data_IF_945273654420
#
_entry.id   IF_945273654420
#
_cell.length_a   1.000
_cell.length_b   1.000
_cell.length_c   1.000
_cell.angle_alpha   90.00
_cell.angle_beta   90.00
_cell.angle_gamma   90.00
#
_symmetry.space_group_name_H-M   'P 1'
#
loop_
_entity.id
_entity.type
_entity.pdbx_description
1 polymer ?
#
# COMPACT_ATOMS: atom_id res chain seq x y z
N UNK A 1 -18.36 -11.18 -1.64
CA UNK A 1 -18.74 -12.86 -1.48
C UNK A 1 -18.46 -12.99 -0.15
N UNK A 2 -19.54 -13.74 0.57
CA UNK A 2 -19.73 -14.60 1.88
C UNK A 2 -19.11 -13.58 2.79
N UNK A 3 -19.70 -13.27 3.67
CA UNK A 3 -19.85 -12.61 5.28
C UNK A 3 -19.91 -14.04 5.86
N UNK A 4 -19.29 -14.32 7.18
CA UNK A 4 -19.66 -15.43 7.87
C UNK A 4 -19.15 -15.02 9.37
N UNK A 5 -20.50 -14.96 10.17
CA UNK A 5 -21.16 -14.52 11.23
C UNK A 5 -20.93 -16.18 12.11
N UNK A 6 -19.95 -16.08 13.31
CA UNK A 6 -19.21 -17.22 13.79
C UNK A 6 -20.01 -16.59 15.13
N UNK A 7 -20.79 -16.62 15.97
CA UNK A 7 -21.21 -17.09 17.33
C UNK A 7 -20.47 -17.36 18.38
N UNK A 8 -19.46 -17.22 18.83
CA UNK A 8 -18.75 -18.07 20.27
C UNK A 8 -19.44 -17.79 21.48
N UNK A 9 -20.10 -19.08 21.76
CA UNK A 9 -20.97 -19.03 23.14
C UNK A 9 -19.28 -19.39 24.67
N UNK A 10 -20.11 -18.23 25.15
CA UNK A 10 -19.20 -17.98 26.38
C UNK A 10 -19.65 -19.05 27.80
N UNK A 11 -18.61 -19.79 28.18
CA UNK A 11 -18.76 -20.58 29.03
C UNK A 11 -17.51 -20.33 30.49
N UNK A 12 -18.19 -19.65 31.42
CA UNK A 12 -17.54 -19.53 33.00
C UNK A 12 -16.71 -20.62 33.33
N UNK A 13 -15.51 -20.80 33.84
CA UNK A 13 -14.81 -20.93 34.61
C UNK A 13 -14.00 -20.68 35.83
N UNK A 14 -14.10 -20.41 36.86
CA UNK A 14 -13.03 -19.72 38.20
C UNK A 14 -12.12 -21.11 38.45
N UNK A 15 -11.16 -20.63 38.76
CA UNK A 15 -10.01 -21.18 39.38
C UNK A 15 -8.27 -20.33 39.86
N UNK A 16 -7.99 -20.10 41.08
CA UNK A 16 -6.87 -19.32 41.44
C UNK A 16 -5.69 -19.03 40.84
N UNK A 17 -5.18 -18.00 40.71
CA UNK A 17 -3.67 -17.32 41.43
C UNK A 17 -2.56 -18.24 41.22
N UNK A 18 -1.80 -17.65 39.84
CA UNK A 18 -0.60 -17.54 39.50
C UNK A 18 -0.21 -16.10 38.84
N UNK A 19 0.42 -15.16 39.52
CA UNK A 19 0.72 -13.95 39.00
C UNK A 19 1.55 -14.61 38.10
N UNK A 20 1.62 -14.18 37.11
CA UNK A 20 2.65 -14.18 35.75
C UNK A 20 2.18 -12.45 35.40
N UNK A 21 3.69 -12.24 35.19
CA UNK A 21 3.12 -10.79 34.57
C UNK A 21 2.55 -10.62 33.27
N UNK A 22 1.39 -10.58 33.19
CA UNK A 22 0.95 -10.66 32.04
C UNK A 22 1.85 -8.80 31.11
N UNK A 23 2.84 -9.92 30.72
CA UNK A 23 3.54 -9.37 29.25
C UNK A 23 1.86 -8.63 28.38
N UNK A 24 1.68 -7.54 28.73
CA UNK A 24 1.08 -6.80 27.94
C UNK A 24 2.01 -6.80 26.30
N UNK A 25 1.50 -7.72 25.40
CA UNK A 25 1.73 -7.63 24.21
C UNK A 25 1.27 -6.23 23.29
N UNK A 26 1.44 -5.23 23.58
CA UNK A 26 0.60 -3.72 22.84
C UNK A 26 1.10 -4.31 21.38
N UNK A 27 0.28 -5.09 20.77
CA UNK A 27 -0.09 -5.22 19.19
C UNK A 27 -0.20 -3.92 18.97
N UNK A 28 1.24 -2.98 18.61
CA UNK A 28 0.74 -1.59 17.95
C UNK A 28 -0.25 -1.85 17.52
N UNK A 29 -0.92 -1.15 17.74
CA UNK A 29 -2.23 -0.99 16.53
C UNK A 29 -1.44 -0.43 15.36
N UNK A 30 -1.86 -1.26 14.15
CA UNK A 30 -1.62 -1.12 12.88
C UNK A 30 -3.55 -0.32 12.77
N UNK A 31 -2.32 1.16 12.63
CA UNK A 31 -3.49 2.59 12.28
C UNK A 31 -3.75 2.14 11.09
N UNK A 32 -5.21 1.24 10.77
CA UNK A 32 -5.73 1.13 9.29
C UNK A 32 -5.90 2.38 9.06
N UNK A 33 -5.22 2.79 8.10
CA UNK A 33 -5.22 4.28 7.01
C UNK A 33 -6.63 4.41 7.15
N UNK A 34 -6.59 5.53 7.74
CA UNK A 34 -8.38 6.64 7.58
C UNK A 34 -8.85 6.26 6.38
N UNK A 35 -10.02 7.15 6.81
CA UNK A 35 -11.02 7.74 4.58
C UNK A 35 -10.50 8.29 4.24
N UNK A 36 -9.13 8.76 4.62
CA UNK A 36 -8.74 10.04 3.78
C UNK A 36 -8.21 9.72 2.12
N UNK A 37 -7.71 8.38 2.12
CA UNK A 37 -7.40 7.32 0.23
C UNK A 37 -8.91 7.50 -0.31
N UNK A 38 -9.96 7.27 0.62
CA UNK A 38 -11.18 7.30 -0.16
C UNK A 38 -11.72 8.85 -0.52
N UNK A 39 -11.20 9.80 -0.01
CA UNK A 39 -11.68 11.36 -0.19
C UNK A 39 -10.79 11.92 -0.88
N UNK A 40 -9.38 11.14 -1.41
CA UNK A 40 -8.40 11.67 -2.36
C UNK A 40 -9.07 10.91 -3.68
N UNK A 41 -9.94 9.70 -3.61
CA UNK A 41 -10.60 9.33 -4.86
C UNK A 41 -11.25 9.84 -5.65
N UNK A 42 -11.39 10.08 -7.12
CA UNK A 42 -12.49 10.57 -7.69
C UNK A 42 -12.47 9.86 -8.62
N UNK A 43 -13.28 10.40 -10.22
CA UNK A 43 -12.68 10.18 -11.06
C UNK A 43 -11.60 9.55 -11.92
N UNK A 44 -11.60 8.59 -12.78
CA UNK A 44 -10.02 8.36 -13.41
C UNK A 44 -9.70 9.44 -14.13
N UNK A 45 -8.48 9.78 -13.75
CA UNK A 45 -8.08 10.98 -14.69
C UNK A 45 -6.47 10.53 -14.96
N UNK A 46 -5.81 9.66 -15.47
CA UNK A 46 -4.69 8.78 -16.08
C UNK A 46 -3.61 9.10 -15.38
N UNK A 47 -3.70 9.37 -13.51
CA UNK A 47 -2.65 9.96 -13.05
C UNK A 47 -2.18 8.96 -12.08
N UNK A 48 -0.90 8.51 -11.48
CA UNK A 48 -0.36 7.73 -10.65
C UNK A 48 -0.17 9.05 -9.21
N UNK A 49 -0.71 8.98 -8.43
CA UNK A 49 -0.19 9.35 -7.33
C UNK A 49 1.09 8.88 -6.19
N UNK A 50 0.99 9.53 -5.15
CA UNK A 50 2.08 9.21 -4.04
C UNK A 50 1.86 10.25 -2.64
N UNK A 51 1.78 9.54 -1.94
CA UNK A 51 1.60 10.33 -0.41
C UNK A 51 3.02 10.68 0.37
N UNK A 52 3.90 11.22 1.46
CA UNK A 52 4.74 10.85 2.37
C UNK A 52 3.76 10.14 3.46
N UNK A 53 3.00 10.55 3.78
CA UNK A 53 1.97 9.49 4.74
C UNK A 53 0.72 8.38 4.51
N UNK A 54 0.57 7.90 5.75
CA UNK A 54 -0.45 6.82 5.79
C UNK A 54 -1.65 7.62 4.74
N UNK A 55 -2.90 6.75 4.17
CA UNK A 55 -3.92 7.14 4.07
C UNK A 55 -3.77 8.13 2.74
N UNK A 56 -2.88 8.31 2.17
CA UNK A 56 -3.52 9.14 0.92
C UNK A 56 -2.96 10.60 1.80
N UNK A 57 -1.98 10.95 3.00
CA UNK A 57 -2.05 12.37 3.68
C UNK A 57 -0.78 12.63 4.11
N UNK A 58 -0.45 14.21 4.81
CA UNK A 58 0.60 14.51 4.33
C UNK A 58 0.99 15.22 3.15
N UNK A 59 2.80 15.16 3.25
CA UNK A 59 2.51 16.42 1.35
C UNK A 59 2.66 15.17 0.44
N UNK A 60 1.57 15.77 -1.11
CA UNK A 60 1.62 14.63 -1.85
C UNK A 60 2.96 15.19 -2.97
N UNK A 61 3.73 14.06 -2.87
CA UNK A 61 5.16 13.78 -3.25
C UNK A 61 5.26 13.88 -4.82
N UNK A 62 4.06 12.94 -5.65
CA UNK A 62 3.84 13.53 -6.86
C UNK A 62 3.16 12.92 -7.19
N UNK A 63 2.29 13.80 -8.52
CA UNK A 63 1.14 13.21 -9.58
C UNK A 63 1.48 13.62 -10.44
N UNK A 64 1.89 12.38 -11.46
CA UNK A 64 2.09 12.56 -12.79
C UNK A 64 1.44 11.14 -13.53
N UNK A 65 0.93 11.93 -14.99
CA UNK A 65 1.02 10.87 -16.11
C UNK A 65 1.67 10.44 -16.69
N UNK A 66 1.62 9.23 -17.31
CA UNK A 66 2.67 8.49 -17.65
C UNK A 66 3.55 7.87 -16.82
N UNK A 67 4.93 7.43 -17.24
CA UNK A 67 5.97 6.94 -16.18
C UNK A 67 6.86 8.04 -16.30
N UNK A 68 7.44 7.95 -14.39
CA UNK A 68 8.44 8.56 -14.11
C UNK A 68 9.50 7.51 -14.00
N UNK A 69 10.81 7.34 -14.71
CA UNK A 69 12.13 7.04 -14.40
C UNK A 69 12.86 7.70 -13.08
N UNK A 70 12.43 8.96 -12.33
CA UNK A 70 13.04 9.59 -11.37
C UNK A 70 12.14 10.30 -10.70
N UNK A 71 11.47 10.64 -9.55
CA UNK A 71 10.68 11.06 -9.07
C UNK A 71 11.40 12.55 -8.50
N UNK A 72 12.39 12.86 -8.78
CA UNK A 72 12.70 14.30 -8.65
C UNK A 72 12.86 15.33 -7.36
N UNK A 73 13.34 14.36 -6.13
CA UNK A 73 12.94 15.14 -4.71
C UNK A 73 12.09 14.60 -3.93
N UNK A 74 11.44 13.08 -4.65
CA UNK A 74 10.28 12.67 -3.89
C UNK A 74 10.73 11.76 -3.54
N UNK A 75 11.74 10.78 -4.48
CA UNK A 75 11.98 9.30 -3.94
C UNK A 75 11.79 9.19 -2.60
N UNK A 76 12.17 7.56 -2.28
CA UNK A 76 12.15 7.05 -0.96
C UNK A 76 11.78 7.81 0.05
N UNK A 77 10.39 8.45 0.12
CA UNK A 77 9.49 9.45 0.61
C UNK A 77 7.97 8.78 0.85
N UNK A 78 7.64 7.61 0.31
CA UNK A 78 6.39 7.35 -0.45
C UNK A 78 5.88 6.50 0.97
N UNK A 79 4.87 6.92 1.58
CA UNK A 79 4.06 5.85 2.39
C UNK A 79 2.85 5.36 2.08
N UNK A 80 2.08 5.94 1.33
CA UNK A 80 0.66 5.80 0.25
C UNK A 80 0.79 5.83 -0.53
N UNK A 81 0.13 5.27 -2.11
CA UNK A 81 0.05 5.64 -3.32
C UNK A 81 -1.33 5.12 -3.79
N UNK A 82 -1.46 5.32 -5.01
CA UNK A 82 -3.27 5.75 -5.48
C UNK A 82 -3.19 5.28 -7.33
N UNK A 83 -3.86 4.63 -7.89
CA UNK A 83 -3.90 4.26 -9.31
C UNK A 83 -5.23 5.10 -10.03
N UNK A 84 -5.12 6.58 -10.29
CA UNK A 84 -6.66 6.88 -10.72
C UNK A 84 -6.61 6.82 -12.77
N UNK A 85 -4.87 5.96 -12.82
CA UNK A 85 -4.86 5.13 -14.39
C UNK A 85 -6.36 5.49 -14.97
N UNK A 86 -6.15 5.02 -16.32
CA UNK A 86 -7.23 4.31 -17.36
C UNK A 86 -7.17 2.95 -17.45
N UNK A 87 -8.52 2.38 -17.42
CA UNK A 87 -8.35 0.78 -17.74
C UNK A 87 -8.47 0.40 -18.97
N UNK A 88 -7.67 -0.89 -19.12
CA UNK A 88 -7.88 -1.83 -19.81
C UNK A 88 -6.30 -2.01 -21.20
N UNK A 89 -5.45 -1.05 -20.87
CA UNK A 89 -3.80 -1.67 -21.39
C UNK A 89 -3.09 -0.53 -20.23
N UNK A 90 -1.95 -0.74 -20.01
CA UNK A 90 -1.09 -0.42 -19.58
C UNK A 90 -1.79 0.21 -17.94
N UNK A 91 -2.64 -0.53 -17.54
CA UNK A 91 -3.21 -0.30 -16.32
C UNK A 91 -2.94 -0.12 -15.01
N UNK A 92 -1.95 -1.45 -14.75
CA UNK A 92 -1.30 -1.20 -13.58
C UNK A 92 -0.08 -0.50 -13.25
N UNK A 93 0.46 0.09 -12.14
CA UNK A 93 1.71 0.77 -11.90
C UNK A 93 2.36 -0.47 -11.13
N UNK A 94 3.62 -0.36 -11.49
CA UNK A 94 5.01 -0.98 -10.99
C UNK A 94 5.72 0.16 -10.53
N UNK A 95 6.07 -0.07 -9.01
CA UNK A 95 6.84 0.81 -8.44
C UNK A 95 8.07 0.49 -7.96
N UNK A 96 8.75 1.65 -8.31
CA UNK A 96 10.57 0.80 -8.34
C UNK A 96 11.53 1.16 -7.74
N UNK A 97 12.32 0.44 -6.70
CA UNK A 97 13.07 0.97 -5.61
C UNK A 97 14.17 2.16 -6.31
N UNK A 98 14.34 2.04 -7.16
CA UNK A 98 15.61 3.08 -7.75
C UNK A 98 15.16 3.44 -9.50
N UNK A 99 15.62 4.70 -9.67
CA UNK A 99 14.95 5.41 -10.63
C UNK A 99 15.84 4.34 -11.75
N UNK A 100 15.32 4.47 -12.90
CA UNK A 100 15.06 4.15 -14.40
C UNK A 100 14.51 2.74 -14.19
N UNK A 101 13.62 2.46 -13.55
CA UNK A 101 12.84 1.38 -13.26
C UNK A 101 13.47 0.39 -12.92
N UNK A 102 14.77 0.61 -11.74
CA UNK A 102 15.84 -0.36 -11.56
C UNK A 102 15.09 -0.80 -9.81
N UNK A 103 16.04 -2.30 -9.44
CA UNK A 103 15.97 -2.51 -8.39
C UNK A 103 14.54 -3.49 -8.70
N UNK A 104 14.35 -3.83 -7.18
CA UNK A 104 13.04 -4.66 -6.70
C UNK A 104 11.24 -3.70 -7.15
N UNK A 105 10.59 -4.31 -7.64
CA UNK A 105 9.25 -4.16 -7.70
C UNK A 105 8.02 -4.35 -7.21
N UNK A 106 6.71 -3.74 -7.02
CA UNK A 106 5.69 -4.25 -7.40
C UNK A 106 4.42 -3.42 -7.37
N UNK A 107 3.48 -4.12 -7.79
CA UNK A 107 2.15 -3.65 -9.00
C UNK A 107 1.11 -2.99 -7.66
N UNK A 108 0.21 -1.56 -8.37
CA UNK A 108 -1.04 -1.48 -7.93
C UNK A 108 -1.75 -1.82 -9.09
N UNK A 109 -2.73 -2.58 -8.68
CA UNK A 109 -3.81 -3.21 -10.02
C UNK A 109 -4.79 -1.64 -9.94
N UNK A 110 -5.78 -1.49 -10.92
CA UNK A 110 -6.18 -0.66 -11.34
C UNK A 110 -7.69 -0.37 -10.44
N UNK A 111 -8.16 -2.18 -9.96
CA UNK A 111 -9.33 -2.29 -8.80
C UNK A 111 -8.49 -2.12 -8.03
N UNK A 112 -7.36 -2.12 -7.48
CA UNK A 112 -7.64 -2.25 -5.87
C UNK A 112 -7.12 -0.54 -5.45
N UNK A 113 -7.61 0.29 -6.30
CA UNK A 113 -7.50 2.03 -6.31
C UNK A 113 -6.14 2.74 -5.71
N UNK A 114 -5.73 1.77 -4.67
CA UNK A 114 -4.61 2.62 -4.02
C UNK A 114 -4.20 1.51 -2.83
N UNK A 115 -2.74 1.85 -2.51
CA UNK A 115 -2.28 1.30 -1.28
C UNK A 115 -2.16 2.53 -0.03
N UNK A 116 -2.85 2.62 0.97
CA UNK A 116 -2.84 3.33 1.80
C UNK A 116 -1.94 3.25 2.62
N UNK A 117 -1.44 2.53 3.35
CA UNK A 117 0.22 1.84 3.65
C UNK A 117 0.81 0.86 3.01
N UNK A 118 1.93 1.58 2.92
CA UNK A 118 2.91 0.86 2.10
C UNK A 118 4.27 -0.19 3.43
N UNK A 119 3.92 -0.03 4.59
CA UNK A 119 4.71 -0.57 5.39
C UNK A 119 4.60 -2.01 5.48
N UNK A 120 3.78 -2.46 5.00
CA UNK A 120 2.84 -3.55 5.50
C UNK A 120 3.52 -4.21 3.66
N UNK A 121 3.62 -3.57 2.61
CA UNK A 121 4.54 -4.18 1.91
C UNK A 121 5.84 -4.36 1.54
N UNK A 122 6.18 -5.36 0.29
CA UNK A 122 7.25 -5.95 0.02
C UNK A 122 7.58 -5.25 -1.42
N UNK A 123 8.72 -5.15 -1.65
CA UNK A 123 9.39 -5.18 -3.16
C UNK A 123 9.94 -6.77 -3.44
N UNK A 124 9.75 -6.93 -4.98
CA UNK A 124 10.33 -8.03 -5.27
C UNK A 124 12.10 -8.48 -4.92
N UNK A 125 12.79 -7.60 -4.26
CA UNK A 125 14.01 -7.48 -3.70
C UNK A 125 14.05 -8.03 -2.22
N UNK A 126 12.47 -7.63 -1.69
CA UNK A 126 12.80 -8.19 -0.32
C UNK A 126 12.79 -7.14 0.65
N UNK A 127 12.69 -5.80 0.17
CA UNK A 127 12.92 -4.33 0.84
C UNK A 127 11.37 -4.11 0.74
N UNK A 128 11.46 -3.19 1.60
CA UNK A 128 9.98 -2.41 1.86
C UNK A 128 9.60 -1.93 1.00
N UNK A 129 8.33 -1.22 0.37
CA UNK A 129 7.78 -0.35 -0.25
C UNK A 129 7.87 1.11 0.34
N UNK A 130 7.47 0.77 1.51
CA UNK A 130 7.74 2.46 2.54
C UNK A 130 9.18 3.02 2.22
N UNK A 131 9.55 4.04 1.94
CA UNK A 131 10.23 5.29 1.88
C UNK A 131 11.22 4.53 0.94
N UNK A 132 11.23 3.78 -0.08
CA UNK A 132 11.98 3.13 -1.10
C UNK A 132 11.94 3.36 -2.54
N UNK A 133 10.67 3.75 -2.55
CA UNK A 133 10.52 3.60 -4.34
C UNK A 133 10.78 5.13 -4.96
N UNK A 134 11.35 5.00 -6.22
CA UNK A 134 12.03 5.86 -6.38
C UNK A 134 11.88 6.36 -8.32
N UNK A 135 11.09 5.38 -9.11
CA UNK A 135 10.21 5.25 -9.91
C UNK A 135 9.26 4.58 -10.12
N UNK A 136 8.22 4.95 -11.11
CA UNK A 136 7.10 3.69 -11.84
C UNK A 136 7.06 3.54 -13.00
N UNK A 137 6.33 3.09 -13.37
CA UNK A 137 6.04 2.47 -14.91
C UNK A 137 4.76 2.13 -14.91
N UNK A 138 3.60 2.34 -16.01
CA UNK A 138 2.58 1.89 -16.48
C UNK A 138 2.61 0.16 -17.47
N UNK A 139 1.99 -0.65 -16.74
CA UNK A 139 2.62 -1.76 -16.97
C UNK A 139 1.28 -2.35 -17.11
N UNK A 140 1.11 -3.70 -17.72
CA UNK A 140 -0.23 -4.66 -18.49
C UNK A 140 0.47 -5.71 -16.85
N UNK A 141 -0.97 -6.67 -16.80
CA UNK A 141 -1.09 -7.22 -15.67
C UNK A 141 0.22 -8.35 -15.73
N UNK A 142 0.71 -8.77 -17.01
CA UNK A 142 1.37 -9.83 -17.23
C UNK A 142 2.79 -9.00 -16.55
N UNK A 143 3.24 -7.53 -16.77
CA UNK A 143 4.72 -7.43 -16.21
C UNK A 143 4.36 -7.42 -14.50
N UNK A 144 3.71 -7.91 -13.78
CA UNK A 144 3.43 -7.52 -12.43
C UNK A 144 3.98 -9.11 -12.03
N UNK A 145 4.24 -10.01 -12.67
CA UNK A 145 3.97 -11.51 -12.37
C UNK A 145 4.15 -11.82 -11.15
N UNK A 146 2.43 -11.52 -10.50
CA UNK A 146 2.11 -11.93 -9.29
C UNK A 146 2.52 -10.93 -8.42
N UNK A 147 3.20 -10.05 -8.19
CA UNK A 147 3.85 -8.91 -7.49
C UNK A 147 2.85 -7.79 -7.08
N UNK A 148 2.09 -7.83 -5.98
CA UNK A 148 1.04 -6.39 -5.47
C UNK A 148 1.43 -6.29 -4.32
N UNK A 149 0.74 -4.94 -4.09
CA UNK A 149 0.70 -4.39 -3.01
C UNK A 149 -0.52 -4.54 -2.27
N UNK A 150 -0.12 -6.01 -1.34
CA UNK A 150 -0.99 -6.13 -0.69
C UNK A 150 -1.00 -5.94 0.61
#
# INVERSE_FOLDING_TARGET
MRKFTVTAALLGLTALGVVVPAATSQAAESAVAGPNCDRQWGARNGYMYAWENLDCGGAQLIATPGNSDWWVGSQDRATSVMNRGYVGSLDHVAFYEHAGYGGGYSCLAPGELYADNLTDNRLTSGVSANDTISSHKWVNRGDCNGNFLT
#
